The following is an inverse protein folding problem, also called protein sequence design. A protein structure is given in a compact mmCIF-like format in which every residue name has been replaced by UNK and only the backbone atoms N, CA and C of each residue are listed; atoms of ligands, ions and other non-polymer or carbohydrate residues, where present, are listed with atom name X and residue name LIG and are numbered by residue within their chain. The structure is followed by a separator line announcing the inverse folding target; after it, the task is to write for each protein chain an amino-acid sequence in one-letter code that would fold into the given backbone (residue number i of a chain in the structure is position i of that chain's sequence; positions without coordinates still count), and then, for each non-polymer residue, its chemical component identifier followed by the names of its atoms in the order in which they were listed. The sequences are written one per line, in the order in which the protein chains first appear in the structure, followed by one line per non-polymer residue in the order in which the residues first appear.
data_IF_302000264934
#
_entry.id   IF_302000264934
#
_cell.length_a   1.000
_cell.length_b   1.000
_cell.length_c   1.000
_cell.angle_alpha   90.00
_cell.angle_beta   90.00
_cell.angle_gamma   90.00
#
_symmetry.space_group_name_H-M   'P 1'
#
loop_
_entity.id
_entity.type
_entity.pdbx_description
1 polymer ?
#
# COMPACT_ATOMS: atom_id res chain seq x y z
N UNK A 1 4.89 1.80 25.44
CA UNK A 1 4.18 1.10 24.13
C UNK A 1 3.92 2.18 22.66
N UNK A 2 4.44 1.65 21.75
CA UNK A 2 4.10 2.75 20.68
C UNK A 2 2.94 1.92 19.77
N UNK A 3 2.30 2.74 18.78
CA UNK A 3 1.10 2.06 17.90
C UNK A 3 1.37 2.71 16.42
N UNK A 4 1.18 1.86 15.47
CA UNK A 4 0.99 2.08 14.33
C UNK A 4 -0.14 1.52 13.75
N UNK A 5 -0.91 1.98 12.88
CA UNK A 5 -1.94 1.60 12.08
C UNK A 5 -1.92 1.33 10.62
N UNK A 6 -2.28 0.41 9.96
CA UNK A 6 -2.07 0.21 8.63
C UNK A 6 -2.83 -0.27 7.89
N UNK A 7 -2.82 0.31 7.03
CA UNK A 7 -4.55 0.25 6.55
C UNK A 7 -4.23 0.07 4.95
N UNK A 8 -5.17 -0.46 4.12
CA UNK A 8 -5.52 -0.66 2.43
C UNK A 8 -5.95 0.24 1.90
N UNK A 9 -6.28 1.35 1.11
CA UNK A 9 -7.07 2.26 0.47
C UNK A 9 -8.22 1.26 0.25
N UNK A 10 -9.41 1.94 -0.08
CA UNK A 10 -10.86 1.37 -0.37
C UNK A 10 -10.84 0.97 -1.95
N UNK A 11 -11.50 0.00 -1.95
CA UNK A 11 -11.89 -0.28 -3.51
C UNK A 11 -11.90 0.88 -4.81
N UNK A 12 -10.90 0.39 -5.77
CA UNK A 12 -10.74 1.43 -7.00
C UNK A 12 -11.36 0.42 -8.30
N UNK A 13 -11.44 1.45 -8.96
CA UNK A 13 -12.29 0.87 -10.05
C UNK A 13 -11.59 0.19 -10.66
N UNK A 14 -10.17 -0.19 -11.02
CA UNK A 14 -9.04 -0.87 -11.50
C UNK A 14 -9.51 -2.37 -10.33
N UNK A 15 -9.63 -1.92 -9.01
CA UNK A 15 -9.34 -3.43 -8.38
C UNK A 15 -10.83 -4.36 -8.36
N UNK A 16 -12.39 -3.49 -9.04
CA UNK A 16 -12.78 -4.15 -9.55
C UNK A 16 -13.54 -4.45 -10.48
N UNK A 17 -12.45 -4.13 -11.99
CA UNK A 17 -12.32 -4.53 -13.29
C UNK A 17 -11.58 -6.04 -12.70
N UNK A 18 -10.84 -5.90 -11.84
CA UNK A 18 -9.48 -7.07 -11.72
C UNK A 18 -8.22 -6.70 -12.27
N UNK A 19 -7.89 -5.55 -12.64
CA UNK A 19 -6.72 -5.18 -13.46
C UNK A 19 -5.75 -4.94 -12.64
N UNK A 20 -4.70 -4.67 -13.21
CA UNK A 20 -3.20 -4.41 -12.58
C UNK A 20 -3.45 -3.11 -12.81
N UNK A 21 -3.12 -2.63 -11.35
CA UNK A 21 -3.09 -0.82 -10.79
C UNK A 21 -1.71 -0.11 -10.99
N UNK A 22 -1.05 -0.90 -10.36
CA UNK A 22 0.33 -0.36 -9.77
C UNK A 22 0.44 1.14 -9.39
N UNK A 23 0.96 1.93 -10.13
CA UNK A 23 1.05 3.21 -10.01
C UNK A 23 0.34 4.21 -11.21
N UNK A 24 -0.54 3.66 -11.73
CA UNK A 24 -1.54 4.61 -12.56
C UNK A 24 -2.59 5.34 -11.24
N UNK A 25 -3.35 6.40 -12.26
CA UNK A 25 -4.28 6.83 -11.15
C UNK A 25 -5.67 6.46 -11.36
N UNK A 26 -6.04 6.08 -10.94
CA UNK A 26 -7.12 5.20 -10.82
C UNK A 26 -8.10 6.00 -9.47
N UNK A 27 -9.62 6.45 -9.46
CA UNK A 27 -10.13 6.84 -8.20
C UNK A 27 -10.65 6.21 -7.77
N UNK A 28 -11.41 6.15 -6.43
CA UNK A 28 -12.24 4.50 -5.68
C UNK A 28 -13.50 4.71 -6.69
N UNK A 29 -14.60 3.52 -6.05
CA UNK A 29 -15.52 3.11 -6.73
C UNK A 29 -15.96 3.70 -5.15
N UNK A 30 -17.61 4.13 -5.69
CA UNK A 30 -18.68 4.44 -4.55
C UNK A 30 -18.65 3.87 -3.46
N UNK A 31 -18.23 2.74 -3.54
CA UNK A 31 -18.31 1.16 -2.40
C UNK A 31 -16.74 1.80 -1.64
N UNK A 32 -15.58 1.65 -2.64
CA UNK A 32 -14.50 1.82 -2.07
C UNK A 32 -14.54 3.25 -1.03
N UNK A 33 -15.71 4.52 -1.20
CA UNK A 33 -15.84 5.61 -0.52
C UNK A 33 -16.13 5.20 0.98
N UNK A 34 -17.23 4.21 0.33
CA UNK A 34 -18.33 4.03 2.13
C UNK A 34 -17.06 2.80 2.69
N UNK A 35 -16.20 2.25 2.06
CA UNK A 35 -15.49 1.36 2.71
C UNK A 35 -14.45 2.56 4.04
N UNK A 36 -13.76 3.65 3.03
CA UNK A 36 -13.00 4.38 3.60
C UNK A 36 -13.87 4.77 5.25
N UNK A 37 -14.89 5.27 4.82
CA UNK A 37 -16.08 5.75 6.38
C UNK A 37 -16.09 4.63 7.23
N UNK A 38 -16.07 3.66 6.63
CA UNK A 38 -16.42 2.27 7.96
C UNK A 38 -15.01 2.19 8.68
N UNK A 39 -13.91 2.30 8.06
CA UNK A 39 -12.48 2.23 8.34
C UNK A 39 -12.10 3.46 9.27
N UNK A 40 -12.58 4.56 9.06
CA UNK A 40 -12.60 5.93 10.11
C UNK A 40 -13.06 5.41 11.66
N UNK A 41 -14.25 5.03 11.15
CA UNK A 41 -15.48 4.19 12.34
C UNK A 41 -14.53 3.12 13.45
N UNK A 42 -13.75 2.02 12.83
CA UNK A 42 -12.92 1.18 13.57
C UNK A 42 -12.07 1.64 13.89
N UNK A 43 -11.68 2.75 13.40
CA UNK A 43 -9.68 3.01 13.83
C UNK A 43 -10.13 3.96 14.83
N UNK A 44 -11.49 4.81 14.84
CA UNK A 44 -11.55 5.75 15.96
C UNK A 44 -11.11 5.28 17.28
N UNK A 45 -11.23 4.69 18.17
CA UNK A 45 -10.93 3.82 19.48
C UNK A 45 -9.64 4.10 19.62
N UNK A 46 -8.71 3.79 18.09
CA UNK A 46 -7.05 3.86 18.51
C UNK A 46 -6.49 5.20 18.32
N UNK A 47 -7.02 6.37 17.83
CA UNK A 47 -6.81 7.43 17.76
C UNK A 47 -5.86 8.02 16.64
N UNK A 48 -5.66 7.74 16.02
CA UNK A 48 -4.83 7.90 14.52
C UNK A 48 -4.66 9.24 14.84
N UNK A 49 -3.20 9.56 15.18
CA UNK A 49 -2.73 11.63 14.92
C UNK A 49 -2.11 12.62 13.62
N UNK A 50 -1.97 11.39 13.25
CA UNK A 50 -1.37 11.50 11.55
C UNK A 50 -1.14 10.89 10.13
N UNK A 51 -1.57 11.06 9.56
CA UNK A 51 -1.66 10.12 8.48
C UNK A 51 -0.60 10.13 7.41
N UNK A 52 0.13 9.07 7.46
CA UNK A 52 1.22 8.47 6.15
C UNK A 52 0.49 7.81 5.14
N UNK A 53 0.66 8.56 3.72
CA UNK A 53 -0.22 7.95 2.25
C UNK A 53 0.40 8.14 1.22
N UNK A 54 0.08 7.03 0.45
CA UNK A 54 0.84 7.40 -1.12
C UNK A 54 0.35 8.31 -1.81
N UNK A 55 1.25 8.67 -2.67
CA UNK A 55 1.18 9.80 -3.82
C UNK A 55 -0.21 9.53 -4.74
N UNK A 56 -1.27 8.24 -4.63
CA UNK A 56 -1.88 8.09 -5.64
C UNK A 56 -3.33 8.24 -5.12
N UNK A 57 -4.14 8.35 -6.35
CA UNK A 57 -5.51 9.41 -5.49
C UNK A 57 -6.42 8.62 -5.24
N UNK A 58 -6.57 7.03 -5.54
CA UNK A 58 -7.31 6.31 -4.26
C UNK A 58 -6.88 6.12 -2.82
N UNK A 59 -5.53 6.60 -2.41
CA UNK A 59 -4.88 6.50 -1.44
C UNK A 59 -5.25 8.11 -0.84
N UNK A 60 -4.82 8.87 -1.32
CA UNK A 60 -5.39 10.45 -1.05
C UNK A 60 -6.98 10.71 -0.76
N UNK A 61 -7.77 9.97 -1.11
CA UNK A 61 -8.97 10.27 -1.40
C UNK A 61 -9.54 8.75 -0.05
N UNK A 62 -8.78 8.24 0.15
CA UNK A 62 -9.28 7.27 1.16
C UNK A 62 -8.64 8.38 2.37
N UNK A 63 -7.52 8.24 2.60
CA UNK A 63 -7.09 9.24 3.44
C UNK A 63 -7.75 10.67 3.61
N UNK A 64 -8.51 11.49 2.89
CA UNK A 64 -8.93 12.50 3.02
C UNK A 64 -10.76 12.52 3.58
N UNK A 65 -11.59 11.21 3.21
CA UNK A 65 -12.29 10.75 4.07
C UNK A 65 -12.19 10.37 5.54
N UNK A 66 -11.17 9.50 5.51
CA UNK A 66 -10.77 9.08 6.78
C UNK A 66 -10.30 9.98 7.81
N UNK A 67 -9.77 11.37 7.05
CA UNK A 67 -9.52 12.60 8.17
C UNK A 67 -10.80 13.43 8.35
N UNK A 68 -11.81 13.51 7.35
CA UNK A 68 -13.47 14.10 7.68
C UNK A 68 -13.46 13.49 8.52
N UNK A 69 -14.05 12.30 8.81
CA UNK A 69 -15.08 11.12 9.36
C UNK A 69 -14.19 11.18 11.19
N UNK A 70 -12.71 11.76 11.51
CA UNK A 70 -12.00 11.74 12.57
C UNK A 70 -12.05 12.97 13.00
N UNK A 71 -12.51 14.20 12.44
CA UNK A 71 -12.25 15.99 12.36
C UNK A 71 -12.75 16.00 14.13
N UNK A 72 -13.90 15.58 14.14
CA UNK A 72 -13.96 15.43 15.92
C UNK A 72 -12.78 15.40 17.05
N UNK A 73 -11.37 14.72 16.25
CA UNK A 73 -10.67 14.81 17.24
C UNK A 73 -9.43 15.50 17.35
N UNK A 74 -9.19 16.28 16.05
CA UNK A 74 -7.93 17.37 15.89
C UNK A 74 -8.18 17.43 14.53
N UNK A 75 -7.24 18.37 14.01
CA UNK A 75 -6.81 18.53 12.56
C UNK A 75 -5.46 17.13 12.06
N UNK A 76 -6.37 15.82 11.74
CA UNK A 76 -5.02 15.29 11.44
C UNK A 76 -4.16 15.37 10.28
N UNK A 77 -2.98 15.51 10.28
CA UNK A 77 -1.85 15.94 9.03
C UNK A 77 -1.91 15.00 8.18
N UNK A 78 -2.17 15.20 6.56
CA UNK A 78 -1.55 14.14 5.89
C UNK A 78 -0.19 14.59 5.06
N UNK A 79 0.96 13.10 5.49
CA UNK A 79 1.85 13.43 4.63
C UNK A 79 1.82 12.59 3.35
N UNK A 80 2.01 13.08 2.19
CA UNK A 80 2.10 12.13 1.08
C UNK A 80 3.74 11.90 1.10
N UNK A 81 4.08 10.62 0.24
CA UNK A 81 5.36 10.11 0.03
C UNK A 81 4.77 8.87 -1.48
N UNK A 82 5.63 8.77 -2.57
CA UNK A 82 5.78 7.91 -3.15
C UNK A 82 6.35 6.97 -3.14
N UNK A 83 6.96 6.98 -2.07
CA UNK A 83 7.83 5.83 -1.24
C UNK A 83 6.13 4.52 -0.64
N UNK A 84 5.46 5.33 -0.79
CA UNK A 84 4.34 4.27 0.11
C UNK A 84 3.61 4.04 -1.12
N UNK A 85 3.78 4.53 -2.27
CA UNK A 85 2.83 3.93 -3.75
C UNK A 85 2.91 2.16 -3.77
N UNK A 86 1.75 1.56 -4.62
CA UNK A 86 1.80 0.37 -4.56
C UNK A 86 3.08 -0.40 -5.40
N UNK A 87 3.11 -1.53 -5.35
CA UNK A 87 4.27 -1.99 -6.63
C UNK A 87 3.76 -1.71 -8.03
N UNK A 88 4.93 -1.04 -8.55
CA UNK A 88 4.76 -0.82 -9.45
C UNK A 88 4.91 -1.98 -10.99
N UNK A 89 4.00 -2.21 -11.94
CA UNK A 89 3.86 -3.04 -12.30
C UNK A 89 4.14 -2.84 -13.76
N UNK A 90 4.76 -2.08 -14.33
CA UNK A 90 5.58 -1.63 -15.53
C UNK A 90 4.56 -1.62 -16.76
N UNK A 91 4.44 -2.55 -17.65
CA UNK A 91 3.51 -2.74 -19.12
C UNK A 91 2.37 -3.33 -18.70
N UNK A 92 2.72 -4.05 -17.71
CA UNK A 92 1.16 -4.82 -16.96
C UNK A 92 0.22 -3.93 -16.50
N UNK A 93 0.57 -2.32 -16.10
CA UNK A 93 -0.63 -1.49 -15.68
C UNK A 93 -1.69 -1.16 -16.78
N UNK A 94 -2.81 -1.40 -16.11
CA UNK A 94 -4.62 -1.74 -16.89
C UNK A 94 -4.59 -3.24 -17.80
N UNK A 95 -3.69 -4.22 -17.67
CA UNK A 95 -4.03 -5.11 -18.35
C UNK A 95 -4.72 -6.10 -17.26
N UNK A 96 -5.89 -6.80 -17.88
CA UNK A 96 -6.36 -7.40 -16.99
C UNK A 96 -5.76 -8.98 -16.43
N UNK A 97 -6.03 -9.28 -15.21
CA UNK A 97 -5.39 -9.99 -14.28
C UNK A 97 -5.45 -11.55 -15.36
N UNK A 98 -7.10 -11.67 -15.71
CA UNK A 98 -7.53 -13.13 -16.67
C UNK A 98 -6.28 -13.15 -18.07
N UNK A 99 -6.25 -12.38 -18.27
CA UNK A 99 -5.34 -12.00 -19.71
C UNK A 99 -3.65 -12.45 -19.24
N UNK A 100 -2.76 -12.61 -18.57
CA UNK A 100 -1.68 -12.84 -17.99
C UNK A 100 -1.49 -14.03 -17.28
N UNK A 101 -2.98 -14.79 -16.96
CA UNK A 101 -2.96 -16.17 -16.50
C UNK A 101 -3.55 -16.44 -17.62
N UNK A 102 -4.19 -16.10 -18.74
CA UNK A 102 -4.68 -17.07 -19.62
C UNK A 102 -2.94 -17.10 -20.93
N UNK A 103 -2.36 -16.18 -21.02
CA UNK A 103 -1.06 -16.36 -21.84
C UNK A 103 0.07 -17.10 -20.94
N UNK A 104 0.25 -16.61 -19.53
CA UNK A 104 1.44 -17.11 -18.85
C UNK A 104 1.11 -18.83 -17.84
N UNK A 105 -0.36 -18.62 -17.75
CA UNK A 105 -0.68 -19.43 -16.59
C UNK A 105 -0.49 -19.22 -15.39
N UNK A 106 -1.35 -19.77 -14.46
CA UNK A 106 -2.03 -19.54 -12.84
C UNK A 106 -0.47 -19.82 -11.95
N UNK A 107 0.05 -20.60 -11.92
CA UNK A 107 1.09 -20.97 -11.09
C UNK A 107 2.29 -19.24 -11.95
N UNK A 108 2.68 -18.67 -12.97
CA UNK A 108 3.14 -18.05 -13.51
C UNK A 108 2.44 -16.40 -12.68
N UNK A 109 1.13 -16.54 -12.55
CA UNK A 109 0.63 -15.32 -12.31
C UNK A 109 0.67 -15.25 -10.82
N UNK A 110 0.73 -16.33 -10.27
CA UNK A 110 0.55 -16.45 -8.29
C UNK A 110 2.08 -16.14 -8.01
N UNK A 111 2.98 -16.29 -9.06
CA UNK A 111 4.44 -16.54 -8.73
C UNK A 111 4.74 -14.66 -8.70
N UNK A 112 4.39 -14.14 -9.92
CA UNK A 112 4.38 -12.63 -9.56
C UNK A 112 3.67 -12.06 -8.61
N UNK A 113 2.54 -12.41 -8.19
CA UNK A 113 2.09 -11.72 -6.82
C UNK A 113 2.72 -12.35 -5.50
N UNK A 114 3.50 -13.20 -5.44
CA UNK A 114 3.60 -13.62 -4.54
C UNK A 114 4.83 -13.85 -3.93
N UNK A 115 6.15 -14.12 -4.98
CA UNK A 115 7.48 -14.05 -5.21
C UNK A 115 8.24 -12.80 -4.24
N UNK A 116 9.46 -12.84 -3.85
CA UNK A 116 9.71 -11.50 -3.35
C UNK A 116 10.70 -10.69 -4.29
N UNK A 117 11.29 -11.46 -5.37
CA UNK A 117 12.45 -10.56 -5.83
C UNK A 117 11.82 -10.83 -7.50
N UNK A 118 10.74 -11.35 -7.67
CA UNK A 118 10.35 -11.31 -9.27
C UNK A 118 9.66 -10.03 -9.38
N UNK A 119 10.59 -9.50 -11.16
CA UNK A 119 9.74 -8.08 -11.35
C UNK A 119 8.43 -9.14 -12.45
N UNK A 120 7.36 -7.93 -12.83
CA UNK A 120 6.72 -8.33 -14.00
C UNK A 120 7.68 -8.22 -15.16
N UNK A 121 6.55 -8.86 -16.24
CA UNK A 121 7.35 -9.33 -17.23
C UNK A 121 7.03 -7.52 -18.28
N UNK A 122 7.92 -7.45 -19.07
CA UNK A 122 8.45 -6.97 -20.07
C UNK A 122 7.29 -6.72 -21.47
N UNK A 123 5.79 -6.60 -21.56
CA UNK A 123 5.71 -6.44 -22.68
C UNK A 123 5.47 -6.12 -23.86
N UNK A 124 5.98 -6.40 -24.75
CA UNK A 124 6.35 -6.27 -26.02
C UNK A 124 5.40 -5.32 -26.39
N UNK A 125 4.97 -4.07 -27.13
CA UNK A 125 3.69 -3.30 -27.35
C UNK A 125 2.98 -3.33 -26.77
N UNK A 126 3.33 -2.52 -25.52
CA UNK A 126 1.92 -1.88 -24.72
C UNK A 126 2.09 -0.75 -24.21
N UNK A 127 1.98 0.49 -24.45
CA UNK A 127 2.45 1.80 -24.38
C UNK A 127 3.29 2.41 -23.47
N UNK A 128 4.64 2.69 -24.24
CA UNK A 128 5.42 3.60 -23.84
C UNK A 128 5.25 5.21 -23.04
N UNK A 129 4.18 4.99 -22.64
CA UNK A 129 3.70 6.22 -22.10
C UNK A 129 3.58 6.66 -20.78
N UNK A 130 4.83 5.71 -20.23
CA UNK A 130 5.81 5.81 -18.87
C UNK A 130 5.76 7.17 -18.66
N UNK A 131 6.04 8.17 -19.51
CA UNK A 131 6.94 9.46 -19.64
C UNK A 131 5.60 10.21 -18.96
N UNK A 132 4.80 10.42 -18.47
CA UNK A 132 3.42 11.41 -18.30
C UNK A 132 3.60 11.56 -17.15
N UNK A 133 4.25 11.25 -15.91
CA UNK A 133 3.65 11.17 -14.70
C UNK A 133 4.94 11.92 -14.20
N UNK A 134 4.51 13.35 -13.95
CA UNK A 134 5.71 14.73 -13.60
C UNK A 134 5.97 14.48 -12.47
N UNK A 135 5.15 14.25 -11.64
CA UNK A 135 5.13 13.71 -10.17
C UNK A 135 6.51 12.50 -9.72
N UNK A 136 6.47 11.70 -10.79
CA UNK A 136 8.00 10.75 -10.48
C UNK A 136 9.00 11.10 -11.36
N UNK A 137 9.35 12.69 -11.81
CA UNK A 137 10.86 12.83 -12.35
C UNK A 137 11.89 12.62 -11.20
N UNK A 138 11.81 12.49 -10.02
CA UNK A 138 12.62 12.41 -9.21
C UNK A 138 12.62 11.19 -8.62
N UNK A 139 12.16 9.81 -9.25
CA UNK A 139 11.85 8.82 -9.13
C UNK A 139 12.87 7.98 -9.55
N UNK A 140 13.29 6.94 -9.05
CA UNK A 140 14.21 5.56 -9.71
C UNK A 140 13.65 5.36 -11.19
N UNK A 141 14.05 6.12 -12.31
CA UNK A 141 13.47 5.93 -13.84
C UNK A 141 13.24 4.40 -14.24
N UNK A 142 14.28 3.83 -13.93
CA UNK A 142 14.51 2.35 -13.98
C UNK A 142 13.89 1.61 -13.41
N UNK A 143 12.61 1.78 -12.43
CA UNK A 143 11.99 0.77 -11.75
C UNK A 143 10.37 1.27 -12.66
N UNK A 144 10.42 2.39 -13.41
CA UNK A 144 9.25 2.90 -13.89
C UNK A 144 8.88 1.61 -15.15
N UNK A 145 10.40 1.65 -15.86
CA UNK A 145 10.37 1.07 -17.13
C UNK A 145 10.02 -0.70 -17.38
N UNK A 146 10.44 -0.90 -15.93
CA UNK A 146 10.16 -2.58 -15.87
C UNK A 146 9.76 -3.06 -14.69
N UNK A 147 9.36 -2.17 -14.46
CA UNK A 147 8.35 -2.36 -13.48
C UNK A 147 9.21 -2.43 -11.84
N UNK A 148 8.32 -3.29 -10.47
CA UNK A 148 8.94 -3.69 -9.16
C UNK A 148 9.08 -5.05 -8.84
N UNK A 149 9.96 -5.54 -8.15
CA UNK A 149 9.77 -6.44 -7.03
C UNK A 149 9.04 -5.68 -6.06
N UNK A 150 9.18 -6.87 -5.06
CA UNK A 150 8.74 -6.73 -3.77
C UNK A 150 9.61 -5.91 -2.78
N UNK A 151 11.16 -6.58 -3.08
CA UNK A 151 12.08 -6.28 -2.68
C UNK A 151 12.59 -4.66 -3.08
N UNK A 152 12.69 -4.28 -4.82
CA UNK A 152 12.80 -2.43 -4.62
C UNK A 152 11.61 -2.13 -3.65
N UNK A 153 10.30 -2.08 -3.56
CA UNK A 153 9.10 -1.80 -3.22
C UNK A 153 9.62 -1.25 -1.83
N UNK A 154 10.43 -2.43 -0.38
CA UNK A 154 10.89 -2.73 0.26
C UNK A 154 12.04 -1.51 0.94
N UNK A 155 12.98 -1.81 -0.75
CA UNK A 155 14.35 -1.08 -0.38
C UNK A 155 13.93 1.01 -0.58
N UNK A 156 12.54 1.10 -0.97
CA UNK A 156 11.92 2.21 -1.33
C UNK A 156 11.54 2.94 0.20
N UNK A 157 10.93 1.75 0.69
CA UNK A 157 10.08 2.05 2.03
C UNK A 157 10.80 2.29 3.32
N UNK A 158 11.90 1.25 3.42
CA UNK A 158 12.03 0.90 4.44
C UNK A 158 13.27 2.48 4.90
N UNK A 159 13.96 2.99 4.43
CA UNK A 159 14.20 4.47 4.98
C UNK A 159 12.89 5.76 5.24
N UNK A 160 12.06 6.03 4.42
CA UNK A 160 10.98 6.59 4.81
C UNK A 160 10.07 6.18 6.45
N UNK A 161 9.68 4.63 5.96
CA UNK A 161 9.57 4.45 7.74
C UNK A 161 10.22 4.79 8.92
N UNK A 162 11.65 4.45 8.86
CA UNK A 162 12.59 4.76 9.74
C UNK A 162 13.04 6.34 9.96
N UNK A 163 13.18 6.77 9.13
CA UNK A 163 13.50 8.26 9.27
C UNK A 163 12.33 8.78 9.78
N UNK A 164 11.11 9.07 9.16
CA UNK A 164 10.06 9.76 8.96
C UNK A 164 8.36 8.92 9.91
N UNK A 165 8.84 8.10 9.80
CA UNK A 165 7.38 7.72 10.32
C UNK A 165 7.52 7.37 11.81
N UNK A 166 8.68 6.34 11.79
CA UNK A 166 9.26 6.39 13.44
C UNK A 166 9.52 7.09 14.13
N UNK A 167 10.19 8.44 13.47
CA UNK A 167 10.35 9.14 14.28
C UNK A 167 9.06 10.09 14.80
N UNK A 168 7.87 10.06 14.71
CA UNK A 168 6.71 10.24 14.58
C UNK A 168 6.33 9.74 16.06
N UNK A 169 6.55 8.45 16.43
CA UNK A 169 6.19 7.88 17.62
C UNK A 169 7.14 8.13 18.57
N UNK A 170 8.53 8.87 18.88
CA UNK A 170 8.85 9.55 19.71
C UNK A 170 8.43 10.88 20.12
N UNK A 171 7.36 11.26 19.11
CA UNK A 171 6.67 12.37 19.60
C UNK A 171 5.44 12.34 20.07
N UNK A 172 5.27 11.33 19.84
CA UNK A 172 3.71 10.74 20.73
C UNK A 172 2.86 10.52 20.19
N UNK A 173 3.30 10.29 18.40
CA UNK A 173 1.69 10.25 17.61
C UNK A 173 1.53 8.95 17.32
N UNK A 174 0.43 8.49 17.03
CA UNK A 174 -0.07 7.20 16.56
C UNK A 174 -0.48 7.39 14.88
N UNK A 175 0.71 6.86 14.00
CA UNK A 175 1.01 7.44 12.49
C UNK A 175 -0.20 6.41 12.52
N UNK A 176 -1.09 6.79 11.32
CA UNK A 176 -1.78 5.58 10.01
C UNK A 176 -1.03 5.58 9.15
N UNK A 177 -0.52 4.13 8.52
CA UNK A 177 0.62 4.17 7.00
C UNK A 177 -1.37 3.76 6.05
N UNK A 178 -1.54 4.24 5.40
CA UNK A 178 -2.76 4.28 4.34
C UNK A 178 -2.56 3.65 3.30
N UNK A 179 -2.12 2.94 2.85
CA UNK A 179 -1.25 2.73 1.31
C UNK A 179 -1.51 1.39 0.78
N UNK A 180 -1.18 0.95 0.27
CA UNK A 180 -1.44 -0.38 -1.20
C UNK A 180 -1.08 -2.04 -0.50
N UNK A 181 -1.80 -3.00 -1.37
CA UNK A 181 -1.75 -4.60 -0.82
C UNK A 181 -0.24 -4.92 -0.49
N UNK A 182 0.11 -4.76 -1.78
CA UNK A 182 2.01 -5.50 -1.48
C UNK A 182 3.06 -4.49 -0.70
N UNK A 183 2.74 -3.22 -0.66
CA UNK A 183 3.53 -2.11 0.37
C UNK A 183 3.13 -2.66 1.31
N UNK A 184 2.15 -2.62 1.82
CA UNK A 184 1.77 -2.97 3.39
C UNK A 184 2.17 -4.32 3.66
N UNK A 185 2.01 -5.13 2.56
CA UNK A 185 2.83 -6.44 2.58
C UNK A 185 4.28 -6.55 3.29
N UNK A 186 4.84 -6.21 2.13
CA UNK A 186 6.13 -5.81 2.57
C UNK A 186 6.62 -5.32 3.76
N UNK A 187 5.95 -4.07 4.30
CA UNK A 187 5.94 -3.30 5.46
C UNK A 187 5.99 -4.88 6.57
N UNK A 188 5.22 -5.43 6.54
CA UNK A 188 4.42 -6.35 7.70
C UNK A 188 5.61 -7.61 7.42
N UNK A 189 6.32 -7.96 6.30
CA UNK A 189 7.64 -8.70 6.34
C UNK A 189 8.75 -8.47 6.82
N UNK A 190 8.78 -6.79 7.02
CA UNK A 190 10.00 -6.46 7.72
C UNK A 190 9.55 -6.42 9.57
N UNK A 191 8.17 -5.78 9.89
CA UNK A 191 8.23 -6.11 11.15
C UNK A 191 8.32 -7.05 11.85
N UNK A 192 7.46 -8.19 10.77
CA UNK A 192 7.63 -9.97 11.35
C UNK A 192 8.93 -10.36 11.28
N UNK A 193 10.26 -9.92 10.57
CA UNK A 193 10.91 -10.21 10.35
C UNK A 193 11.31 -11.47 9.57
N UNK A 194 9.91 -11.96 8.68
CA UNK A 194 9.85 -12.69 7.72
C UNK A 194 10.61 -13.00 6.80
N UNK A 195 11.31 -14.53 6.55
CA UNK A 195 12.20 -14.92 5.36
C UNK A 195 11.28 -14.82 4.18
N UNK A 196 11.54 -14.71 3.53
CA UNK A 196 11.09 -15.04 1.85
C UNK A 196 10.26 -16.02 1.80
N UNK A 197 10.82 -17.01 2.17
CA UNK A 197 10.19 -18.01 2.15
C UNK A 197 8.64 -18.47 2.85
N UNK A 198 8.59 -17.41 3.92
CA UNK A 198 7.35 -17.47 5.04
C UNK A 198 6.47 -16.28 4.61
N UNK A 199 6.92 -14.89 3.60
CA UNK A 199 6.63 -14.05 3.17
C UNK A 199 5.90 -14.54 1.75
N UNK A 200 6.41 -15.44 1.13
CA UNK A 200 5.75 -15.64 -0.06
C UNK A 200 3.90 -16.32 0.06
N UNK A 201 3.93 -17.56 1.52
CA UNK A 201 2.55 -17.77 1.60
C UNK A 201 2.17 -16.73 3.12
N UNK A 202 2.16 -15.52 2.75
CA UNK A 202 1.93 -14.81 3.91
C UNK A 202 0.75 -14.20 2.98
N UNK A 203 -0.33 -13.98 3.48
CA UNK A 203 -1.60 -13.53 2.68
C UNK A 203 -2.05 -12.30 3.73
N UNK A 204 -1.93 -11.10 3.56
CA UNK A 204 -2.16 -9.76 4.05
C UNK A 204 -3.80 -9.72 4.23
N UNK A 205 -4.51 -9.50 5.03
CA UNK A 205 -5.90 -9.91 5.50
C UNK A 205 -6.21 -8.29 4.99
N UNK A 206 -7.42 -8.44 4.25
CA UNK A 206 -8.01 -7.09 3.59
C UNK A 206 -8.96 -6.58 5.03
N UNK A 207 -7.79 -5.88 5.62
CA UNK A 207 -8.32 -5.65 7.09
C UNK A 207 -7.82 -4.10 7.79
N UNK A 208 -7.96 -3.66 8.68
CA UNK A 208 -6.97 -2.38 9.23
C UNK A 208 -6.30 -3.57 10.10
N UNK A 209 -4.70 -3.35 10.40
CA UNK A 209 -3.77 -3.85 11.31
C UNK A 209 -3.71 -2.76 12.29
N UNK A 210 -3.34 -2.92 13.37
CA UNK A 210 -3.14 -2.15 14.19
C UNK A 210 -1.79 -3.18 15.06
N UNK A 211 -0.68 -2.33 15.26
CA UNK A 211 0.90 -3.13 14.85
C UNK A 211 0.63 -2.50 16.26
N UNK A 212 1.49 -3.11 17.76
CA UNK A 212 2.02 -2.51 18.74
C UNK A 212 3.55 -2.67 18.80
N UNK A 213 4.26 -1.66 19.36
CA UNK A 213 5.70 -2.01 19.41
C UNK A 213 5.81 -1.37 20.74
N UNK A 214 7.02 -2.25 21.22
CA UNK A 214 7.54 -2.07 22.39
C UNK A 214 9.47 -1.82 21.96
N UNK A 215 10.00 -0.91 22.33
CA UNK A 215 10.94 -0.28 22.19
C UNK A 215 11.44 -0.04 20.83
N UNK A 216 10.13 0.72 19.90
CA UNK A 216 10.39 0.60 18.51
C UNK A 216 10.27 -0.96 17.71
N UNK A 217 10.50 -2.06 18.46
CA UNK A 217 10.25 -3.20 17.63
C UNK A 217 9.06 -3.95 18.12
N UNK A 218 8.54 -4.62 16.58
CA UNK A 218 7.28 -5.46 17.00
C UNK A 218 7.17 -6.40 18.17
N UNK A 219 6.14 -6.30 18.95
CA UNK A 219 5.37 -7.12 20.14
C UNK A 219 4.70 -7.62 19.72
N UNK A 220 3.26 -7.33 19.03
CA UNK A 220 1.62 -7.91 18.67
C UNK A 220 1.34 -7.24 17.66
N UNK A 221 0.45 -7.41 17.07
CA UNK A 221 -0.72 -7.11 16.24
C UNK A 221 -1.91 -7.89 16.46
N UNK A 222 -3.00 -6.57 16.28
CA UNK A 222 -4.44 -7.22 15.90
C UNK A 222 -4.90 -6.82 14.71
N UNK A 223 -6.89 -7.34 14.12
CA UNK A 223 -7.01 -6.95 12.88
C UNK A 223 -8.22 -6.61 13.22
N UNK A 224 -8.67 -5.57 12.57
CA UNK A 224 -9.48 -4.96 12.37
C UNK A 224 -10.57 -5.08 11.33
N UNK A 225 -11.97 -5.71 11.36
CA UNK A 225 -12.84 -6.06 10.55
C UNK A 225 -13.73 -4.38 10.25
N UNK A 226 -13.42 -4.26 9.21
CA UNK A 226 -14.37 -2.73 8.91
C UNK A 226 -15.80 -3.19 7.47
N UNK A 227 -15.50 -4.23 7.46
CA UNK A 227 -16.55 -4.94 6.10
C UNK A 227 -17.79 -5.47 6.84
N UNK A 228 -17.85 -6.11 8.10
CA UNK A 228 -19.10 -6.20 8.52
C UNK A 228 -20.31 -4.82 8.90
#
# INVERSE_FOLDING_TARGET
MFRIIIARHGESIWNQDSKFTGWTNIPLTDKGRMEAKKMATVMKPYRPSIIFTSVLQRSIETSTIIQKELQEMKDIPIHTSWRLNEKHYGTLEGVPRKYIRDVYGELFTQMMRSNFTMKPPVLKNLNENISLYPVYRNCYLESIKHGESKENVLSRLLPYYENDILYTLSEGHTPLILTHKHTARVLMKHLLQMTDEVFENYELPNKIIVVNLLNLKYYSHEELDYKK
#
